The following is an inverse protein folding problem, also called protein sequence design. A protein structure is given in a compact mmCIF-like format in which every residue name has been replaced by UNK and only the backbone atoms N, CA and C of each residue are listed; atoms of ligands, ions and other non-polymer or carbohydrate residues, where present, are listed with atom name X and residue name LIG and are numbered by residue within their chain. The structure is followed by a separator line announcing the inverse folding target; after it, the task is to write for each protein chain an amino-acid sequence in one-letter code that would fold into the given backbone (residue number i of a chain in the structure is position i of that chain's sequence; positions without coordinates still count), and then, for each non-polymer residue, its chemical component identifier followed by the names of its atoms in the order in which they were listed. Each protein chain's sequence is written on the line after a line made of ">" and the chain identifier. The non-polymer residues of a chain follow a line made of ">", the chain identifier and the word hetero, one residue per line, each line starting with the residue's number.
data_IF_077756660165
#
_entry.id   IF_077756660165
#
_cell.length_a   1.000
_cell.length_b   1.000
_cell.length_c   1.000
_cell.angle_alpha   90.00
_cell.angle_beta   90.00
_cell.angle_gamma   90.00
#
_symmetry.space_group_name_H-M   'P 1'
#
loop_
_entity.id
_entity.type
_entity.pdbx_description
1 polymer ?
#
# COMPACT_ATOMS: atom_id res chain seq x y z
N UNK A 1 -47.56 1.58 6.39
CA UNK A 1 -46.62 0.92 5.81
C UNK A 1 -46.33 0.97 4.82
N UNK A 2 -45.35 1.76 4.37
CA UNK A 2 -43.72 1.61 4.74
C UNK A 2 -43.06 2.60 5.02
N UNK A 3 -42.35 2.53 5.47
CA UNK A 3 -40.97 3.73 6.15
C UNK A 3 -40.08 3.18 5.49
N UNK A 4 -39.59 3.74 3.93
CA UNK A 4 -38.51 3.73 3.14
C UNK A 4 -37.27 3.76 4.10
N UNK A 5 -36.43 2.47 4.62
CA UNK A 5 -35.04 2.72 5.17
C UNK A 5 -34.26 3.34 4.38
N UNK A 6 -34.22 4.70 4.91
CA UNK A 6 -32.77 5.84 3.98
C UNK A 6 -31.67 4.32 4.43
N UNK A 7 -31.11 3.95 3.74
CA UNK A 7 -29.74 3.22 3.67
C UNK A 7 -28.65 3.95 4.18
N UNK A 8 -28.17 4.43 5.34
CA UNK A 8 -27.04 5.21 5.30
C UNK A 8 -26.15 4.38 4.27
N UNK A 9 -26.13 5.67 3.10
CA UNK A 9 -24.62 5.68 2.37
C UNK A 9 -23.69 5.94 3.20
N UNK A 10 -23.09 4.84 3.75
CA UNK A 10 -21.70 5.08 4.79
C UNK A 10 -20.80 5.90 3.74
N UNK A 11 -20.00 6.99 3.65
CA UNK A 11 -19.11 7.79 3.38
C UNK A 11 -17.79 6.71 2.61
N UNK A 12 -18.43 6.89 1.18
CA UNK A 12 -17.34 6.17 0.50
C UNK A 12 -16.03 6.91 0.69
N UNK A 13 -15.49 6.34 0.85
CA UNK A 13 -13.96 6.44 0.80
C UNK A 13 -13.09 7.24 -0.15
N UNK A 14 -13.09 8.61 0.01
CA UNK A 14 -12.46 8.81 -1.49
C UNK A 14 -11.30 8.35 -2.16
N UNK A 15 -10.88 6.97 -1.91
CA UNK A 15 -9.98 6.21 -2.48
C UNK A 15 -10.19 6.01 -4.13
N UNK A 16 -9.16 6.46 -4.86
CA UNK A 16 -9.21 5.29 -6.30
C UNK A 16 -9.42 3.80 -6.01
N UNK A 17 -9.97 3.64 -6.60
CA UNK A 17 -9.92 2.26 -6.97
C UNK A 17 -8.84 1.36 -7.78
N UNK A 18 -8.08 1.71 -6.71
CA UNK A 18 -6.34 1.03 -7.58
C UNK A 18 -6.26 0.07 -7.96
N UNK A 19 -6.85 -1.18 -7.37
CA UNK A 19 -7.78 -2.29 -7.85
C UNK A 19 -7.81 -2.73 -9.32
N UNK A 20 -8.85 -1.82 -9.74
CA UNK A 20 -9.40 -1.93 -11.17
C UNK A 20 -8.80 -1.27 -11.83
N UNK A 21 -7.93 0.17 -11.67
CA UNK A 21 -6.86 0.58 -12.78
C UNK A 21 -6.05 0.07 -12.76
N UNK A 22 -5.09 -0.73 -11.87
CA UNK A 22 -4.28 -1.86 -12.65
C UNK A 22 -4.34 -2.77 -12.79
N UNK A 23 -5.78 -3.36 -12.42
CA UNK A 23 -6.07 -4.95 -13.14
C UNK A 23 -6.49 -3.90 -14.63
N UNK A 24 -6.72 -2.55 -15.52
CA UNK A 24 -7.26 -2.74 -16.77
C UNK A 24 -5.72 -1.92 -17.21
N UNK A 25 -4.87 -1.34 -16.76
CA UNK A 25 -3.84 -1.45 -17.24
C UNK A 25 -2.73 -2.78 -17.30
N UNK A 26 -2.97 -3.80 -16.74
CA UNK A 26 -1.98 -5.04 -16.61
C UNK A 26 -2.78 -5.33 -18.28
N UNK A 27 -3.86 -6.14 -18.20
CA UNK A 27 -4.63 -6.42 -19.13
C UNK A 27 -4.26 -5.17 -20.66
N UNK A 28 -4.47 -4.05 -20.38
CA UNK A 28 -4.39 -3.55 -21.53
C UNK A 28 -2.79 -3.34 -22.39
N UNK A 29 -1.50 -3.20 -21.28
CA UNK A 29 -0.44 -2.68 -21.70
C UNK A 29 0.73 -3.41 -20.81
N UNK A 30 0.38 -4.23 -19.85
CA UNK A 30 1.07 -5.05 -19.67
C UNK A 30 0.66 -6.53 -19.33
N UNK A 31 0.30 -7.38 -20.24
CA UNK A 31 -0.04 -8.93 -20.28
C UNK A 31 0.65 -9.51 -19.96
N UNK A 32 2.05 -9.19 -20.14
CA UNK A 32 3.35 -9.96 -20.25
C UNK A 32 4.14 -9.95 -18.45
N UNK A 33 2.80 -9.19 -17.48
CA UNK A 33 3.02 -9.20 -16.27
C UNK A 33 2.21 -9.67 -15.18
N UNK A 34 1.32 -10.01 -16.00
CA UNK A 34 -0.27 -10.65 -15.39
C UNK A 34 0.53 -11.95 -14.52
N UNK A 35 0.48 -12.96 -14.56
CA UNK A 35 0.99 -13.63 -13.97
C UNK A 35 1.77 -13.28 -12.95
N UNK A 36 2.70 -12.35 -12.87
CA UNK A 36 3.30 -11.76 -11.51
C UNK A 36 2.57 -10.66 -10.26
N UNK A 37 1.59 -10.54 -10.91
CA UNK A 37 0.51 -9.75 -10.21
C UNK A 37 -0.74 -10.59 -9.43
N UNK A 38 -0.53 -11.82 -9.95
CA UNK A 38 -2.22 -12.25 -10.03
C UNK A 38 -2.60 -12.27 -8.00
N UNK A 39 -1.63 -12.92 -7.54
CA UNK A 39 -2.00 -12.87 -6.35
C UNK A 39 -2.35 -11.78 -5.47
N UNK A 40 -2.19 -10.11 -6.32
CA UNK A 40 -3.12 -9.34 -5.75
C UNK A 40 -4.25 -8.64 -6.67
N UNK A 41 -4.37 -9.18 -7.91
CA UNK A 41 -5.50 -8.84 -8.53
C UNK A 41 -6.56 -9.80 -8.09
N UNK A 42 -6.42 -10.99 -7.23
CA UNK A 42 -7.23 -12.08 -6.73
C UNK A 42 -7.67 -11.46 -5.28
N UNK A 43 -6.83 -10.34 -4.68
CA UNK A 43 -7.26 -9.72 -3.58
C UNK A 43 -8.08 -8.40 -3.32
N UNK A 44 -9.15 -8.56 -2.74
CA UNK A 44 -10.37 -7.57 -2.90
C UNK A 44 -10.36 -6.12 -2.39
N UNK A 45 -9.46 -5.76 -1.07
CA UNK A 45 -9.29 -4.69 -1.01
C UNK A 45 -7.60 -4.28 -1.08
N UNK A 46 -7.09 -3.49 -1.68
CA UNK A 46 -5.71 -3.17 -1.97
C UNK A 46 -5.15 -1.93 -0.94
N UNK A 47 -4.45 -2.36 -0.24
CA UNK A 47 -3.44 -1.36 0.67
C UNK A 47 -2.93 -0.79 -0.20
N UNK A 48 -2.40 0.31 0.68
CA UNK A 48 -1.22 1.42 -0.09
C UNK A 48 0.21 0.22 -0.14
N UNK A 49 0.82 -0.81 0.74
CA UNK A 49 1.51 -1.54 0.36
C UNK A 49 1.73 -2.83 -1.12
N UNK A 50 0.17 -2.97 -1.35
CA UNK A 50 -0.06 -3.52 -2.31
C UNK A 50 0.14 -3.24 -3.22
N UNK A 51 -0.38 -1.57 -3.40
CA UNK A 51 -0.64 -0.49 -4.53
C UNK A 51 1.05 -0.52 -5.27
N UNK A 52 1.78 -0.12 -3.97
CA UNK A 52 3.94 0.15 -4.30
C UNK A 52 4.42 -1.24 -4.76
N UNK A 53 3.86 -2.50 -4.34
CA UNK A 53 4.36 -3.61 -4.78
C UNK A 53 3.99 -3.84 -6.05
N UNK A 54 2.44 -4.06 -7.26
CA UNK A 54 1.93 -4.09 -8.07
C UNK A 54 2.85 -3.10 -8.85
N UNK A 55 3.12 -1.28 -8.21
CA UNK A 55 3.53 -0.20 -9.24
C UNK A 55 4.97 -0.77 -9.80
N UNK A 56 5.75 -1.61 -8.82
CA UNK A 56 6.96 -1.89 -8.78
C UNK A 56 7.09 -2.96 -10.09
N UNK A 57 6.42 -3.89 -9.63
CA UNK A 57 6.37 -5.28 -10.39
C UNK A 57 6.01 -4.53 -12.17
N UNK A 58 5.26 -3.33 -11.86
CA UNK A 58 4.60 -2.96 -13.56
C UNK A 58 5.27 -1.91 -14.23
N UNK A 59 6.89 -1.37 -13.44
CA UNK A 59 7.56 -0.46 -14.20
C UNK A 59 9.14 -0.70 -13.61
N UNK A 60 9.31 -1.89 -12.93
CA UNK A 60 10.42 -2.68 -12.65
C UNK A 60 12.11 -1.61 -13.64
N UNK A 61 11.63 -2.02 -14.80
CA UNK A 61 12.72 -2.04 -15.87
C UNK A 61 12.72 -0.55 -16.26
N UNK A 62 11.36 0.40 -16.29
CA UNK A 62 11.24 1.79 -17.03
C UNK A 62 11.67 2.74 -16.24
N UNK A 63 11.65 2.84 -14.80
CA UNK A 63 12.10 3.75 -14.23
C UNK A 63 13.95 4.46 -14.06
N UNK A 64 13.93 5.92 -14.12
CA UNK A 64 15.54 6.17 -13.97
C UNK A 64 15.29 6.83 -12.12
N UNK A 65 16.46 6.42 -11.75
CA UNK A 65 16.76 7.19 -10.36
C UNK A 65 15.95 8.12 -10.07
N UNK A 66 15.61 9.38 -10.53
CA UNK A 66 14.76 10.29 -10.35
C UNK A 66 13.45 9.86 -9.96
N UNK A 67 12.70 9.26 -11.12
CA UNK A 67 11.11 9.11 -11.11
C UNK A 67 10.98 8.01 -9.65
N UNK A 68 12.15 6.90 -9.34
CA UNK A 68 11.94 6.17 -8.08
C UNK A 68 12.08 7.57 -6.93
N UNK A 69 12.41 8.00 -6.84
CA UNK A 69 12.89 8.67 -5.63
C UNK A 69 11.58 9.64 -5.37
N UNK A 70 11.24 10.55 -6.82
CA UNK A 70 9.95 11.03 -6.60
C UNK A 70 8.37 10.44 -6.34
N UNK A 71 8.50 8.91 -6.64
CA UNK A 71 7.51 8.00 -6.47
C UNK A 71 7.69 7.72 -5.08
N UNK A 72 8.46 7.54 -4.33
CA UNK A 72 8.63 7.15 -3.26
C UNK A 72 8.24 8.21 -1.95
N UNK A 73 8.46 9.48 -2.44
CA UNK A 73 8.16 10.57 -1.47
C UNK A 73 7.08 10.79 -1.98
N UNK A 74 5.90 10.47 -2.93
CA UNK A 74 4.71 10.63 -3.12
C UNK A 74 3.76 9.52 -2.20
N UNK A 75 4.64 8.50 -1.69
CA UNK A 75 3.43 7.36 -1.61
C UNK A 75 2.57 7.81 0.06
N UNK A 76 1.29 7.49 -0.47
CA UNK A 76 0.10 7.85 0.70
C UNK A 76 0.19 6.41 1.26
N UNK A 77 0.41 6.48 2.25
CA UNK A 77 0.14 5.43 3.32
C UNK A 77 -0.75 5.15 3.89
N UNK A 78 -1.83 4.08 4.26
CA UNK A 78 -2.98 4.00 5.11
C UNK A 78 -2.38 3.16 6.58
N UNK A 79 -3.63 3.57 7.55
CA UNK A 79 -3.08 3.22 8.88
C UNK A 79 -3.17 1.62 8.50
N UNK A 80 -3.76 0.54 8.14
CA UNK A 80 -3.52 -0.94 7.89
C UNK A 80 -2.39 -1.41 7.47
N UNK A 81 -1.95 -0.67 6.64
CA UNK A 81 -0.39 -0.78 5.81
C UNK A 81 0.94 -0.46 6.44
N UNK A 82 0.79 0.97 7.15
CA UNK A 82 1.53 1.23 8.65
C UNK A 82 1.44 0.11 9.57
N UNK A 83 0.37 0.32 9.88
CA UNK A 83 0.49 -1.23 11.03
C UNK A 83 1.49 -2.21 11.00
N UNK A 84 0.91 -2.86 9.36
CA UNK A 84 1.87 -3.99 8.72
C UNK A 84 3.02 -4.02 8.98
N UNK A 85 3.58 -2.36 8.55
CA UNK A 85 5.17 -2.48 8.58
C UNK A 85 5.65 -2.55 10.31
N UNK A 86 4.59 -1.87 11.20
CA UNK A 86 5.33 -1.21 12.62
C UNK A 86 5.24 -3.23 12.99
N UNK A 87 4.05 -4.03 12.70
CA UNK A 87 4.13 -5.28 12.83
C UNK A 87 5.38 -6.16 12.40
N UNK A 88 5.60 -6.32 11.32
CA UNK A 88 6.91 -7.01 10.38
C UNK A 88 8.23 -6.25 11.27
N UNK A 89 8.32 -5.15 11.83
CA UNK A 89 9.55 -4.90 12.15
C UNK A 89 9.25 -5.68 13.85
N UNK A 90 7.94 -5.62 14.26
CA UNK A 90 8.45 -6.56 15.64
C UNK A 90 8.41 -7.96 15.17
N UNK A 91 7.95 -8.71 14.55
CA UNK A 91 8.21 -10.11 13.86
C UNK A 91 9.19 -10.61 13.77
N UNK A 92 10.49 -9.74 12.93
CA UNK A 92 11.57 -9.89 12.27
C UNK A 92 12.58 -9.37 13.27
N UNK A 93 12.18 -8.64 14.74
CA UNK A 93 13.31 -7.88 15.42
C UNK A 93 14.14 -6.83 14.41
N UNK A 94 13.37 -6.16 13.46
CA UNK A 94 14.36 -5.16 12.88
C UNK A 94 14.11 -3.70 13.84
N UNK A 95 15.13 -3.07 13.70
CA UNK A 95 15.61 -1.76 14.32
C UNK A 95 15.52 -0.81 12.61
N UNK A 96 14.82 0.50 13.42
CA UNK A 96 14.69 1.32 12.14
C UNK A 96 15.35 1.71 11.31
N UNK A 97 16.47 1.43 11.40
CA UNK A 97 17.33 1.81 10.17
C UNK A 97 17.19 0.51 8.93
N UNK A 98 16.77 -0.76 9.67
CA UNK A 98 16.69 -2.05 9.00
C UNK A 98 14.84 -1.85 8.02
N UNK A 99 13.87 -1.68 8.84
CA UNK A 99 12.75 -1.64 8.36
C UNK A 99 12.75 -0.26 7.19
N UNK A 100 13.60 0.96 7.62
CA UNK A 100 13.74 2.30 6.73
C UNK A 100 13.64 1.48 5.36
N UNK A 101 15.14 1.01 5.54
CA UNK A 101 15.69 0.06 4.12
C UNK A 101 14.97 -0.92 3.37
N UNK A 102 14.29 -2.05 3.55
CA UNK A 102 13.50 -2.88 3.79
C UNK A 102 11.88 -1.83 3.07
N UNK A 103 11.57 -0.96 3.62
CA UNK A 103 10.68 -0.46 3.04
C UNK A 103 10.83 0.90 2.29
N UNK A 104 11.86 1.13 2.03
CA UNK A 104 12.71 2.11 1.45
C UNK A 104 12.03 3.48 1.87
N UNK A 105 11.43 3.91 3.11
CA UNK A 105 11.07 4.84 4.14
C UNK A 105 12.76 5.57 4.70
N UNK A 106 12.29 6.62 5.32
CA UNK A 106 12.69 7.71 6.53
C UNK A 106 13.25 6.82 7.59
N UNK A 107 14.30 6.66 8.32
CA UNK A 107 14.16 6.39 9.73
C UNK A 107 13.08 7.46 10.80
N UNK A 108 13.15 8.48 10.41
CA UNK A 108 12.33 9.64 11.02
C UNK A 108 10.95 9.08 10.81
N UNK A 109 10.29 8.79 9.61
CA UNK A 109 8.76 8.33 9.55
C UNK A 109 8.66 7.16 10.10
N UNK A 110 9.39 6.39 10.35
CA UNK A 110 9.60 5.07 10.97
C UNK A 110 9.09 5.78 12.55
N UNK A 111 10.66 6.31 12.76
CA UNK A 111 10.18 7.03 14.41
C UNK A 111 8.79 7.66 14.54
N UNK A 112 8.08 8.52 13.82
CA UNK A 112 6.62 8.72 13.72
C UNK A 112 5.59 7.85 13.49
N UNK A 113 5.71 7.06 12.95
CA UNK A 113 4.82 6.25 12.93
C UNK A 113 5.10 5.28 14.31
N UNK A 114 6.04 4.85 14.42
CA UNK A 114 5.85 4.23 16.55
C UNK A 114 5.30 5.19 17.50
N UNK A 115 5.52 6.51 16.73
CA UNK A 115 4.69 7.58 18.04
C UNK A 115 3.47 7.25 18.14
N UNK A 116 2.79 7.14 16.55
CA UNK A 116 1.09 7.30 16.09
C UNK A 116 0.51 6.62 16.31
N UNK A 117 1.15 5.36 15.95
CA UNK A 117 0.34 3.96 15.97
C UNK A 117 1.37 2.76 16.80
N UNK A 118 1.94 3.04 17.76
CA UNK A 118 2.91 1.95 18.61
C UNK A 118 2.06 1.23 19.42
N UNK A 119 1.03 1.86 19.60
CA UNK A 119 0.15 1.43 21.08
C UNK A 119 -0.57 0.21 21.08
N UNK A 120 -1.66 0.33 19.45
CA UNK A 120 -2.60 -0.15 18.87
C UNK A 120 -1.62 -1.96 18.63
N UNK A 121 -0.77 -1.92 18.15
CA UNK A 121 0.09 -2.89 17.83
C UNK A 121 0.59 -3.90 19.00
N UNK A 122 0.38 -3.55 20.34
CA UNK A 122 1.26 -4.47 20.90
C UNK A 122 -0.22 -4.77 22.19
N UNK A 123 -1.37 -5.17 21.41
CA UNK A 123 -2.75 -6.09 21.97
C UNK A 123 -2.46 -7.15 20.46
#
# INVERSE_FOLDING_TARGET
>A
MERKKKQNLKNKENRPLYHKIYADMIRDKYPDREANCINYLNKRNWTALDVIRVNMILFSNKQGRKEILLGQRHRAYDQKSIKQILQDQKENMLNNKELATKYKLSRNTVAKWKKLFGEEVSE
#
